data_IF_387604740192
#
_entry.id   IF_387604740192
#
_cell.length_a   1.000
_cell.length_b   1.000
_cell.length_c   1.000
_cell.angle_alpha   90.00
_cell.angle_beta   90.00
_cell.angle_gamma   90.00
#
_symmetry.space_group_name_H-M   'P 1'
#
loop_
_entity.id
_entity.type
_entity.pdbx_description
1 polymer ?
#
# COMPACT_ATOMS: atom_id res chain seq x y z
N UNK A 1 17.56 -3.06 0.18
CA UNK A 1 17.40 -3.81 0.13
C UNK A 1 16.02 -2.56 1.74
N UNK A 2 16.95 -1.98 2.54
CA UNK A 2 16.42 -0.80 3.48
C UNK A 2 15.54 0.65 2.75
N UNK A 3 16.00 0.67 1.36
CA UNK A 3 15.66 1.83 0.72
C UNK A 3 14.02 2.24 0.54
N UNK A 4 12.97 0.80 0.31
CA UNK A 4 11.84 1.58 0.16
C UNK A 4 11.34 1.75 2.00
N UNK A 5 12.05 1.56 2.51
CA UNK A 5 11.52 2.05 3.98
C UNK A 5 12.31 3.20 4.65
N UNK A 6 13.67 3.48 3.98
CA UNK A 6 14.07 4.50 4.23
C UNK A 6 13.05 5.55 3.54
N UNK A 7 12.80 5.55 2.21
CA UNK A 7 11.80 6.73 1.54
C UNK A 7 10.72 6.82 2.53
N UNK A 8 9.95 5.87 2.57
CA UNK A 8 8.50 6.14 3.57
C UNK A 8 9.04 6.28 4.72
N UNK A 9 10.11 6.76 5.39
CA UNK A 9 10.03 7.36 6.71
C UNK A 9 10.44 8.87 6.66
N UNK A 10 11.11 9.40 5.03
CA UNK A 10 11.48 10.94 5.00
C UNK A 10 9.90 11.32 4.26
N UNK A 11 9.45 10.51 3.86
CA UNK A 11 8.07 11.20 3.23
C UNK A 11 7.17 11.47 4.56
N UNK A 12 7.43 10.53 5.46
CA UNK A 12 6.06 10.51 6.93
C UNK A 12 6.94 11.63 7.02
N UNK A 13 7.85 12.17 7.23
CA UNK A 13 8.60 13.31 8.18
C UNK A 13 7.99 14.58 7.30
N UNK A 14 7.96 14.21 6.26
CA UNK A 14 7.39 15.72 5.64
C UNK A 14 6.32 15.81 4.95
N UNK A 15 5.70 14.72 5.54
CA UNK A 15 4.11 15.00 5.09
C UNK A 15 3.37 14.08 3.85
N UNK A 16 4.48 13.63 2.98
CA UNK A 16 3.84 13.33 2.04
C UNK A 16 3.31 11.82 1.96
N UNK A 17 2.69 11.72 0.92
CA UNK A 17 2.44 10.00 0.51
C UNK A 17 3.50 9.36 0.13
N UNK A 18 3.61 8.13 0.03
CA UNK A 18 4.09 6.98 -0.45
C UNK A 18 3.69 6.40 -1.26
N UNK A 19 3.99 5.75 -2.12
CA UNK A 19 3.22 4.73 -2.98
C UNK A 19 4.49 3.59 -3.78
N UNK A 20 4.25 2.79 -3.52
CA UNK A 20 4.78 1.44 -3.52
C UNK A 20 4.54 0.72 -4.75
N UNK A 21 5.04 0.48 -5.71
CA UNK A 21 4.66 -0.15 -7.23
C UNK A 21 5.44 -1.80 -6.89
N UNK A 22 4.17 -2.54 -6.92
CA UNK A 22 4.86 -3.79 -6.47
C UNK A 22 5.04 -4.39 -7.66
N UNK A 23 6.12 -4.67 -8.36
CA UNK A 23 6.66 -5.40 -9.60
C UNK A 23 6.68 -7.22 -9.54
N UNK A 24 7.11 -7.66 -10.39
CA UNK A 24 6.55 -8.68 -10.93
C UNK A 24 8.49 -9.26 -10.50
N UNK A 25 7.99 -10.04 -9.48
CA UNK A 25 8.80 -11.00 -8.99
C UNK A 25 9.77 -11.79 -10.08
N UNK A 26 10.97 -11.18 -10.59
CA UNK A 26 11.67 -12.37 -11.54
C UNK A 26 11.65 -13.69 -11.17
N UNK A 27 12.10 -13.74 -9.67
CA UNK A 27 12.76 -15.58 -9.34
C UNK A 27 11.79 -16.41 -8.82
N UNK A 28 10.38 -15.79 -9.14
CA UNK A 28 9.55 -16.37 -8.87
C UNK A 28 8.11 -16.70 -9.39
N UNK A 29 7.95 -15.87 -10.71
CA UNK A 29 7.58 -15.32 -11.98
C UNK A 29 5.92 -14.86 -11.38
N UNK A 30 6.24 -14.27 -10.40
CA UNK A 30 4.60 -13.82 -10.61
C UNK A 30 4.87 -12.62 -9.37
N UNK A 31 3.70 -11.91 -8.96
CA UNK A 31 3.85 -10.10 -8.84
C UNK A 31 3.86 -10.13 -7.43
N UNK A 32 4.89 -9.58 -6.63
CA UNK A 32 4.63 -9.16 -5.20
C UNK A 32 3.15 -8.89 -4.68
N UNK A 33 2.39 -9.37 -3.84
CA UNK A 33 1.28 -9.16 -3.54
C UNK A 33 1.38 -7.90 -2.59
N UNK A 34 -0.13 -7.43 -1.98
CA UNK A 34 -0.28 -6.81 -0.77
C UNK A 34 0.10 -7.71 -0.05
N UNK A 35 -0.26 -8.55 0.32
CA UNK A 35 0.75 -9.01 2.35
C UNK A 35 1.52 -9.27 2.14
N UNK A 36 2.20 -9.97 1.13
CA UNK A 36 3.96 -9.38 1.27
C UNK A 36 4.52 -8.38 1.35
N UNK A 37 3.97 -7.18 0.72
CA UNK A 37 4.36 -5.86 0.88
C UNK A 37 3.96 -5.54 2.12
N UNK A 38 2.98 -5.95 2.76
CA UNK A 38 2.16 -4.95 4.15
C UNK A 38 3.53 -6.02 4.89
N UNK A 39 3.19 -7.69 4.72
CA UNK A 39 4.11 -8.41 6.14
C UNK A 39 5.79 -7.56 5.82
N UNK A 40 6.41 -7.54 5.04
CA UNK A 40 7.66 -6.82 4.52
C UNK A 40 7.69 -5.70 6.10
N UNK A 41 6.50 -4.90 5.40
CA UNK A 41 6.43 -3.35 6.07
C UNK A 41 6.47 -3.30 7.89
N UNK A 42 5.70 -4.59 7.76
CA UNK A 42 6.00 -4.82 9.32
C UNK A 42 7.29 -5.75 9.98
N UNK A 43 7.45 -6.05 9.31
CA UNK A 43 8.92 -7.11 9.72
C UNK A 43 10.53 -5.85 10.09
N UNK A 44 10.17 -4.27 9.62
CA UNK A 44 10.70 -3.29 9.43
C UNK A 44 10.19 -2.67 10.69
N UNK A 45 9.39 -2.28 11.47
CA UNK A 45 8.94 -1.98 12.03
C UNK A 45 7.28 -1.11 12.07
N UNK A 46 7.23 -0.92 10.75
CA UNK A 46 5.97 -0.53 10.32
C UNK A 46 4.69 -0.57 11.68
N UNK A 47 4.21 0.42 12.15
CA UNK A 47 2.77 -0.06 12.65
C UNK A 47 1.80 -0.85 12.02
N UNK A 48 1.28 -2.16 12.63
CA UNK A 48 0.04 -2.16 11.98
C UNK A 48 -1.00 -1.72 11.85
N UNK A 49 -1.15 -1.02 12.98
CA UNK A 49 -2.39 0.27 12.79
C UNK A 49 -2.22 1.18 12.00
N UNK A 50 -0.81 1.77 11.03
CA UNK A 50 -0.88 2.84 10.18
C UNK A 50 -1.79 2.42 9.08
N UNK A 51 -2.42 3.61 8.72
CA UNK A 51 -3.63 3.71 7.57
C UNK A 51 -3.10 3.57 6.20
N UNK A 52 -2.85 2.72 5.17
CA UNK A 52 -2.82 2.30 3.98
C UNK A 52 -3.77 2.15 2.83
N UNK A 53 -3.89 1.79 2.08
CA UNK A 53 -4.33 1.89 0.08
C UNK A 53 -3.77 0.40 -0.42
N UNK A 54 -4.15 -0.19 -0.81
CA UNK A 54 -4.23 -1.47 -1.82
C UNK A 54 -5.01 -1.16 -2.68
N UNK A 55 -4.79 -1.45 -3.82
CA UNK A 55 -4.83 -0.98 -4.93
C UNK A 55 -4.40 -2.44 -6.23
N UNK A 56 -5.25 -2.45 -6.73
CA UNK A 56 -4.72 -4.03 -8.11
C UNK A 56 -5.67 -3.86 -9.19
N UNK A 57 -4.92 -3.85 -10.02
CA UNK A 57 -5.26 -3.85 -11.49
C UNK A 57 -5.69 -2.49 -11.77
N UNK A 58 -5.32 -1.59 -11.22
CA UNK A 58 -6.00 0.51 -11.56
C UNK A 58 -5.48 0.14 -13.37
N UNK A 59 -6.56 1.05 -13.82
CA UNK A 59 -6.74 1.19 -15.02
C UNK A 59 -7.66 0.40 -15.85
N UNK A 60 -7.98 -0.92 -14.78
CA UNK A 60 -8.31 -1.57 -15.60
C UNK A 60 -10.47 -1.57 -15.10
N UNK A 61 -11.45 -2.23 -16.01
CA UNK A 61 -12.08 -2.46 -15.15
C UNK A 61 -12.76 -3.33 -13.73
N UNK A 62 -11.68 -3.85 -13.71
CA UNK A 62 -11.68 -5.01 -12.30
C UNK A 62 -10.87 -4.61 -11.48
N UNK A 63 -10.69 -3.53 -11.62
CA UNK A 63 -9.62 -2.74 -10.55
C UNK A 63 -10.63 -2.84 -9.04
N UNK A 64 -9.14 -3.06 -8.25
CA UNK A 64 -9.96 -3.17 -6.97
C UNK A 64 -8.93 -1.85 -5.74
N UNK A 65 -9.90 -1.22 -5.25
CA UNK A 65 -8.79 -0.31 -4.31
C UNK A 65 -9.90 -0.45 -2.69
N UNK A 66 -8.85 -0.68 -1.95
CA UNK A 66 -9.38 -1.00 -0.17
C UNK A 66 -8.09 -0.47 0.63
N UNK A 67 -9.11 0.55 1.28
CA UNK A 67 -8.28 1.55 2.72
C UNK A 67 -8.64 0.51 3.99
N UNK A 68 -7.82 1.08 4.85
CA UNK A 68 -7.50 0.15 6.40
C UNK A 68 -6.10 0.11 6.78
N UNK A 69 -6.42 -0.08 7.69
CA UNK A 69 -5.19 -0.44 8.78
C UNK A 69 -4.29 -1.34 7.92
N UNK A 70 -3.02 -1.34 7.97
CA UNK A 70 -1.97 -2.57 7.71
C UNK A 70 -2.86 -4.15 8.44
N UNK A 71 -2.80 -4.51 9.57
CA UNK A 71 -3.63 -5.38 9.87
C UNK A 71 -4.92 -5.67 9.21
N UNK A 72 -5.42 -5.11 8.96
CA UNK A 72 -6.86 -5.41 8.04
C UNK A 72 -6.49 -5.61 6.72
N UNK A 73 -6.12 -5.05 6.47
CA UNK A 73 -5.17 -5.33 4.60
C UNK A 73 -4.94 -6.29 4.46
N UNK A 74 -3.82 -7.25 5.05
CA UNK A 74 -3.48 -8.35 4.91
C UNK A 74 -4.26 -9.74 5.04
N UNK A 75 -5.49 -9.62 5.56
CA UNK A 75 -6.34 -10.40 5.74
C UNK A 75 -7.15 -9.93 4.51
N UNK A 76 -7.25 -9.06 3.70
CA UNK A 76 -8.44 -8.91 2.37
C UNK A 76 -7.37 -9.52 0.78
N UNK A 77 -8.44 -9.97 0.08
CA UNK A 77 -8.02 -10.70 -0.97
C UNK A 77 -8.37 -9.84 -2.03
N UNK A 78 -7.02 -8.89 -2.83
CA UNK A 78 -7.04 -8.47 -3.58
C UNK A 78 -7.21 -8.92 -5.27
N UNK A 79 -6.93 -10.47 -5.50
CA UNK A 79 -7.43 -11.37 -6.61
C UNK A 79 -5.94 -10.99 -7.22
N UNK A 80 -5.95 -11.11 -8.56
CA UNK A 80 -4.47 -10.89 -10.00
C UNK A 80 -3.77 -9.75 -9.19
N UNK A 81 -2.53 -9.39 -9.74
CA UNK A 81 -1.86 -7.89 -10.06
C UNK A 81 -2.07 -7.69 -11.18
N UNK A 82 -1.43 -6.65 -11.82
CA UNK A 82 -0.35 -5.91 -10.60
C UNK A 82 -0.62 -4.86 -9.57
N UNK A 83 -0.40 -4.94 -8.52
CA UNK A 83 -0.79 -4.11 -7.36
C UNK A 83 0.03 -2.98 -7.23
N UNK A 84 -0.51 -2.00 -6.39
CA UNK A 84 0.21 -0.80 -5.92
C UNK A 84 -0.37 -0.56 -3.94
N UNK A 85 0.73 -0.14 -3.52
CA UNK A 85 0.23 -0.09 -1.87
C UNK A 85 0.65 1.39 -1.71
N UNK A 86 -0.20 2.23 -1.25
CA UNK A 86 0.07 3.54 -0.91
C UNK A 86 -0.02 3.72 0.53
N UNK A 87 0.68 4.75 0.69
CA UNK A 87 0.81 4.93 2.52
C UNK A 87 1.09 6.54 2.70
N UNK A 88 -0.43 6.93 2.95
CA UNK A 88 -0.82 8.55 2.84
C UNK A 88 0.09 8.97 4.09
N UNK A 89 0.54 9.98 3.84
CA UNK A 89 1.45 11.26 4.51
C UNK A 89 0.12 11.89 5.22
N UNK A 90 0.33 13.03 5.66
CA UNK A 90 -0.62 13.92 6.50
C UNK A 90 -1.15 14.62 5.19
N UNK A 91 -2.70 14.06 5.59
CA UNK A 91 -3.80 14.31 4.25
C UNK A 91 -4.46 15.76 4.93
N UNK A 92 -4.70 16.36 3.68
CA UNK A 92 -5.77 17.51 3.40
C UNK A 92 -7.68 16.91 3.47
N UNK A 93 -8.11 17.85 4.62
CA UNK A 93 -9.67 17.63 4.38
C UNK A 93 -10.26 16.86 3.23
N UNK A 94 -9.97 17.09 2.20
CA UNK A 94 -10.49 17.22 0.89
C UNK A 94 -10.12 15.83 0.90
N UNK A 95 -8.87 15.19 0.70
CA UNK A 95 -8.06 14.38 0.56
C UNK A 95 -8.78 13.10 1.22
N UNK A 96 -9.11 13.34 2.57
CA UNK A 96 -9.82 12.68 3.61
C UNK A 96 -11.39 11.86 2.85
N UNK A 97 -11.92 13.37 2.76
CA UNK A 97 -13.22 12.24 2.19
C UNK A 97 -13.11 11.47 0.66
N UNK A 98 -12.77 11.87 -0.01
CA UNK A 98 -11.82 11.41 -1.25
C UNK A 98 -11.42 9.85 -0.44
N UNK A 99 -10.82 9.66 0.35
CA UNK A 99 -10.57 8.07 0.98
C UNK A 99 -11.66 7.50 1.49
N UNK A 100 -12.75 8.26 2.38
CA UNK A 100 -13.73 7.86 2.82
C UNK A 100 -14.89 6.91 1.39
N UNK A 101 -14.43 7.01 0.40
CA UNK A 101 -15.06 6.63 -0.49
C UNK A 101 -14.98 5.35 -1.37
N UNK A 102 -13.84 4.98 -0.25
CA UNK A 102 -13.06 4.01 -0.98
C UNK A 102 -13.40 2.42 0.23
N UNK A 103 -13.89 3.10 0.86
CA UNK A 103 -14.26 2.18 2.36
C UNK A 103 -15.01 1.15 1.78
#
# INVERSE_FOLDING_TARGET
VDEPIKVLEENTKMGLHTLFLLDLDPSQDRYMTIKEALDFLISKGVSDDMVCVGCARLGSRDFVVKKGTVKDLVKQDFGKGPYCLIIPGKMHFMEEEAMELWD
#
